data_IF_524161491690
#
_entry.id   IF_524161491690
#
_cell.length_a   1.000
_cell.length_b   1.000
_cell.length_c   1.000
_cell.angle_alpha   90.00
_cell.angle_beta   90.00
_cell.angle_gamma   90.00
#
_symmetry.space_group_name_H-M   'P 1'
#
loop_
_entity.id
_entity.type
_entity.pdbx_description
1 polymer ?
#
# COMPACT_ATOMS: atom_id res chain seq x y z
N UNK A 1 -0.83 -6.13 1.00
CA UNK A 1 0.30 -5.85 2.24
C UNK A 1 -0.30 -5.42 3.30
N UNK A 2 0.59 -5.49 4.46
CA UNK A 2 -0.32 -5.26 6.14
C UNK A 2 0.07 -6.31 6.76
N UNK A 3 0.54 -7.62 6.45
CA UNK A 3 0.68 -8.65 7.54
C UNK A 3 2.45 -8.64 8.06
N UNK A 4 2.99 -9.31 7.01
CA UNK A 4 4.40 -8.77 6.91
C UNK A 4 4.85 -7.75 6.46
N UNK A 5 4.59 -6.78 7.46
CA UNK A 5 5.06 -5.18 6.98
C UNK A 5 6.66 -5.03 6.94
N UNK A 6 7.63 -5.63 7.70
CA UNK A 6 9.40 -5.72 8.02
C UNK A 6 9.48 -7.21 7.23
N UNK A 7 9.26 -7.49 6.48
CA UNK A 7 9.67 -8.91 5.88
C UNK A 7 10.02 -10.16 6.59
N UNK A 8 9.61 -10.02 8.06
CA UNK A 8 10.31 -11.03 8.74
C UNK A 8 9.72 -12.39 8.41
N UNK A 9 8.96 -12.94 7.32
CA UNK A 9 8.34 -13.99 7.79
C UNK A 9 8.11 -14.65 6.50
N UNK A 10 8.85 -13.82 5.47
CA UNK A 10 8.86 -14.31 3.72
C UNK A 10 8.55 -15.67 3.34
N UNK A 11 10.14 -16.42 3.47
CA UNK A 11 10.16 -18.02 3.68
C UNK A 11 8.84 -18.89 4.28
N UNK A 12 7.93 -18.23 5.50
CA UNK A 12 7.09 -18.99 6.24
C UNK A 12 6.29 -18.82 5.41
N UNK A 13 5.51 -17.85 4.81
CA UNK A 13 4.28 -17.49 4.11
C UNK A 13 4.74 -17.80 2.59
N UNK A 14 5.73 -17.93 1.71
CA UNK A 14 5.94 -18.66 1.32
C UNK A 14 5.69 -20.13 1.02
N UNK A 15 6.22 -21.05 1.87
CA UNK A 15 5.27 -22.29 2.16
C UNK A 15 3.55 -22.59 2.19
N UNK A 16 2.38 -21.36 2.81
CA UNK A 16 1.45 -21.67 2.76
C UNK A 16 0.55 -21.65 1.35
N UNK A 17 1.45 -21.74 0.37
CA UNK A 17 0.97 -21.72 -1.16
C UNK A 17 0.21 -20.98 -1.78
N UNK A 18 0.44 -19.77 -1.38
CA UNK A 18 0.12 -18.20 -1.85
C UNK A 18 1.19 -17.90 -3.29
N UNK A 19 0.73 -17.75 -4.48
CA UNK A 19 1.11 -17.28 -5.86
C UNK A 19 2.16 -16.76 -5.72
N UNK A 20 1.79 -15.34 -4.72
CA UNK A 20 3.07 -14.47 -4.38
C UNK A 20 2.77 -13.79 -3.04
N UNK A 21 3.83 -12.93 -2.50
CA UNK A 21 3.87 -12.41 -1.28
C UNK A 21 4.09 -11.17 -1.83
N UNK A 22 3.16 -10.37 -0.65
CA UNK A 22 3.43 -8.54 -0.82
C UNK A 22 3.51 -8.04 0.85
N UNK A 23 5.34 -7.62 0.85
CA UNK A 23 5.52 -7.17 2.12
C UNK A 23 5.20 -5.62 2.25
N UNK A 24 5.14 -5.33 3.32
CA UNK A 24 5.08 -3.48 3.75
C UNK A 24 3.46 -3.53 4.09
N UNK A 25 3.44 -2.07 4.64
CA UNK A 25 3.93 -1.03 3.80
C UNK A 25 5.19 -0.51 4.49
N UNK A 26 6.16 -0.30 3.93
CA UNK A 26 7.69 0.07 4.35
C UNK A 26 7.81 1.58 4.13
N UNK A 27 8.32 2.60 4.79
CA UNK A 27 8.38 3.95 4.94
C UNK A 27 10.11 3.94 4.81
N UNK A 28 10.83 5.19 4.63
CA UNK A 28 12.01 5.86 4.59
C UNK A 28 12.47 5.32 5.99
N UNK A 29 12.02 5.92 7.03
CA UNK A 29 12.61 5.88 8.32
C UNK A 29 11.42 4.79 9.29
N UNK A 30 12.10 4.42 10.08
CA UNK A 30 10.79 3.65 11.40
C UNK A 30 9.85 4.40 11.99
N UNK A 31 8.83 3.16 12.14
CA UNK A 31 7.75 4.12 13.04
C UNK A 31 6.83 3.61 13.66
N UNK A 32 6.67 3.66 15.02
CA UNK A 32 5.93 3.05 15.78
C UNK A 32 4.63 2.52 14.94
N UNK A 33 4.11 3.67 14.83
CA UNK A 33 2.25 3.49 14.15
C UNK A 33 1.55 4.28 15.14
N UNK A 34 0.38 4.11 15.56
CA UNK A 34 -0.93 4.62 16.10
C UNK A 34 -1.11 3.91 17.11
N UNK A 35 -1.18 4.62 18.65
CA UNK A 35 -0.94 3.87 19.73
C UNK A 35 -2.39 2.58 20.11
N UNK A 36 -2.21 2.06 20.47
CA UNK A 36 -2.54 0.81 20.71
C UNK A 36 -3.97 1.29 21.77
N UNK A 37 -5.21 0.26 21.72
CA UNK A 37 -5.72 -0.44 20.59
C UNK A 37 -5.79 -0.32 19.45
N UNK A 38 -5.65 -0.60 18.07
CA UNK A 38 -5.25 -0.05 17.05
C UNK A 38 -5.69 -1.39 15.92
N UNK A 39 -6.04 -2.64 15.95
CA UNK A 39 -7.13 -3.90 15.31
C UNK A 39 -7.78 -4.07 16.36
N UNK A 40 -9.38 -4.70 15.43
CA UNK A 40 -10.79 -5.19 16.39
C UNK A 40 -11.06 -5.76 15.20
N UNK A 41 -11.09 -7.30 15.67
CA UNK A 41 -11.88 -8.06 15.13
C UNK A 41 -13.32 -8.46 15.43
N UNK A 42 -13.93 -8.82 14.03
CA UNK A 42 -15.50 -8.74 14.15
C UNK A 42 -15.99 -9.74 13.35
N UNK A 43 -15.68 -11.08 14.19
CA UNK A 43 -16.38 -12.21 13.49
C UNK A 43 -17.30 -12.59 12.96
N UNK A 44 -18.20 -12.05 13.72
CA UNK A 44 -19.71 -12.34 13.19
C UNK A 44 -19.81 -11.20 11.92
N UNK A 45 -18.92 -10.50 11.05
CA UNK A 45 -19.24 -10.32 9.96
C UNK A 45 -17.38 -10.51 9.12
N UNK A 46 -17.10 -11.32 9.50
CA UNK A 46 -15.87 -11.64 8.63
C UNK A 46 -14.89 -10.72 8.54
N UNK A 47 -14.91 -9.55 9.63
CA UNK A 47 -14.16 -8.33 9.38
C UNK A 47 -13.36 -7.89 10.37
N UNK A 48 -12.43 -7.05 9.96
CA UNK A 48 -11.16 -6.19 10.88
C UNK A 48 -10.94 -4.68 10.56
N UNK A 49 -11.48 -3.96 12.12
CA UNK A 49 -11.43 -2.69 11.36
C UNK A 49 -9.73 -2.28 12.10
N UNK A 50 -9.05 -1.65 11.43
CA UNK A 50 -7.66 -1.26 12.05
C UNK A 50 -6.98 0.09 11.78
N UNK A 51 -6.47 0.77 12.31
CA UNK A 51 -5.97 2.24 12.65
C UNK A 51 -4.31 2.06 12.64
N UNK A 52 -3.71 1.15 12.11
CA UNK A 52 -1.84 1.09 12.41
C UNK A 52 -1.45 1.85 12.18
N UNK A 53 -1.67 3.12 11.08
CA UNK A 53 -0.87 4.08 10.86
C UNK A 53 0.62 3.65 10.58
N UNK A 54 0.67 2.76 9.52
CA UNK A 54 1.75 2.02 8.65
C UNK A 54 3.36 1.88 9.74
N UNK A 55 3.04 1.40 11.03
CA UNK A 55 4.14 1.13 11.73
C UNK A 55 5.52 -0.05 10.97
N UNK A 56 6.50 0.09 10.87
CA UNK A 56 7.38 -0.82 10.61
C UNK A 56 8.59 0.24 10.89
N UNK A 57 9.96 -1.32 10.75
CA UNK A 57 11.40 -0.41 11.29
C UNK A 57 11.94 0.10 9.98
N UNK A 58 11.65 0.85 8.99
CA UNK A 58 12.22 1.34 7.92
C UNK A 58 12.55 0.47 7.07
N UNK A 59 12.90 1.13 5.34
CA UNK A 59 12.73 0.53 4.53
C UNK A 59 14.70 -0.38 4.24
N UNK A 60 15.51 -0.04 5.17
CA UNK A 60 17.05 -0.49 5.41
C UNK A 60 16.56 -1.60 6.12
N UNK A 61 15.67 -2.01 7.32
CA UNK A 61 15.47 -2.87 7.47
C UNK A 61 14.96 -4.22 6.90
N UNK A 62 13.66 -3.77 6.08
CA UNK A 62 13.05 -4.49 5.12
C UNK A 62 14.36 -5.28 4.47
N UNK A 63 14.79 -4.06 3.50
CA UNK A 63 15.56 -4.80 2.52
C UNK A 63 17.18 -5.83 3.05
N UNK A 64 17.01 -5.59 4.46
CA UNK A 64 18.15 -6.73 4.33
C UNK A 64 17.68 -7.87 4.81
N UNK A 65 16.28 -7.97 5.20
CA UNK A 65 15.53 -9.24 5.36
C UNK A 65 15.17 -9.60 4.43
N UNK A 66 14.65 -9.08 2.98
CA UNK A 66 14.24 -9.38 1.79
C UNK A 66 15.91 -10.18 0.83
N UNK A 67 17.20 -9.57 1.15
CA UNK A 67 18.49 -10.32 0.77
C UNK A 67 18.60 -11.82 2.18
N UNK A 68 18.12 -11.60 2.80
CA UNK A 68 18.33 -12.90 4.13
C UNK A 68 16.95 -14.10 3.03
N UNK A 69 16.55 -13.96 2.91
CA UNK A 69 15.09 -14.62 2.75
C UNK A 69 15.91 -15.50 1.18
N UNK A 70 14.95 -17.06 1.23
CA UNK A 70 15.39 -17.85 0.12
C UNK A 70 14.08 -17.79 -0.72
N UNK A 71 13.33 -16.94 -0.46
CA UNK A 71 12.11 -17.63 -1.23
C UNK A 71 12.34 -16.65 -2.82
N UNK A 72 11.87 -16.97 -4.10
CA UNK A 72 12.36 -17.29 -5.13
C UNK A 72 11.32 -16.69 -6.22
N UNK A 73 9.96 -16.76 -5.47
CA UNK A 73 8.90 -16.43 -6.22
C UNK A 73 8.21 -14.53 -6.01
N UNK A 74 7.42 -14.91 -6.68
CA UNK A 74 7.22 -13.13 -6.96
C UNK A 74 6.99 -12.00 -5.67
N UNK A 75 7.75 -11.42 -5.34
CA UNK A 75 7.59 -10.57 -4.75
C UNK A 75 7.52 -9.52 -4.56
N UNK A 76 6.39 -8.91 -3.83
CA UNK A 76 5.81 -7.57 -4.34
C UNK A 76 6.32 -6.55 -3.11
N UNK A 77 6.95 -5.76 -2.71
CA UNK A 77 7.46 -4.35 -2.00
C UNK A 77 6.76 -3.67 -2.17
N UNK A 78 5.83 -3.28 -0.79
CA UNK A 78 4.34 -2.10 -1.27
C UNK A 78 5.69 -0.86 -0.20
N UNK A 79 5.34 0.47 -1.10
CA UNK A 79 6.25 1.51 -0.07
C UNK A 79 5.07 2.56 0.18
N UNK A 80 5.23 3.53 0.85
CA UNK A 80 4.58 4.35 1.60
C UNK A 80 5.33 5.75 2.30
N UNK A 81 4.50 6.85 2.56
CA UNK A 81 4.81 8.11 3.11
C UNK A 81 4.76 7.21 4.82
N UNK A 82 6.71 8.52 5.40
CA UNK A 82 5.93 8.18 6.62
C UNK A 82 5.13 9.18 6.96
N UNK A 83 5.01 9.27 8.63
CA UNK A 83 3.57 10.06 9.19
C UNK A 83 3.91 11.80 9.20
N UNK A 84 5.31 11.81 9.65
CA UNK A 84 5.79 13.20 9.94
C UNK A 84 5.99 14.06 8.67
N UNK A 85 6.30 13.08 7.29
CA UNK A 85 6.48 13.80 6.19
C UNK A 85 5.35 14.67 5.81
N UNK A 86 5.20 16.17 5.65
CA UNK A 86 3.97 16.66 4.72
C UNK A 86 3.77 15.73 3.55
N UNK A 87 2.75 16.60 3.39
CA UNK A 87 2.25 15.72 2.14
C UNK A 87 2.87 16.38 0.81
N UNK A 88 3.04 17.64 0.77
CA UNK A 88 4.20 18.14 -0.23
C UNK A 88 5.53 17.87 -0.53
N UNK A 89 5.69 16.93 0.82
CA UNK A 89 7.06 16.22 -0.03
C UNK A 89 6.65 14.54 0.34
N UNK A 90 5.73 14.32 0.24
CA UNK A 90 5.41 12.91 0.26
C UNK A 90 6.19 12.07 -0.89
N UNK A 91 6.01 12.69 -1.97
CA UNK A 91 6.84 12.58 -3.40
C UNK A 91 8.16 11.91 -2.77
N UNK A 92 9.29 12.63 -2.30
CA UNK A 92 10.36 12.23 -1.62
C UNK A 92 10.50 10.74 -1.04
N UNK A 93 9.44 10.60 -0.24
CA UNK A 93 9.39 9.48 0.87
C UNK A 93 9.40 8.28 -0.06
N UNK A 94 8.76 8.46 -1.03
CA UNK A 94 8.46 7.30 -2.73
C UNK A 94 9.33 6.91 -3.17
N UNK A 95 10.05 7.71 -3.75
CA UNK A 95 11.50 7.96 -4.26
C UNK A 95 12.71 7.02 -3.99
N UNK A 96 12.59 7.65 -2.31
CA UNK A 96 13.67 6.82 -1.20
C UNK A 96 13.46 5.29 -1.11
N UNK A 97 12.63 5.45 -0.90
CA UNK A 97 11.94 3.83 -1.18
C UNK A 97 11.86 3.00 -2.41
N UNK A 98 11.35 3.62 -3.23
CA UNK A 98 11.72 3.31 -4.88
C UNK A 98 12.87 2.74 -4.98
N UNK A 99 13.83 3.63 -4.97
CA UNK A 99 15.33 3.29 -4.89
C UNK A 99 15.91 2.25 -4.18
N UNK A 100 15.74 2.00 -3.13
CA UNK A 100 16.29 0.74 -2.02
C UNK A 100 15.40 -0.42 -2.36
N UNK A 101 14.26 -0.92 -2.98
CA UNK A 101 13.42 -1.83 -3.17
C UNK A 101 13.75 -2.12 -4.39
N UNK A 102 13.75 -1.32 -5.08
CA UNK A 102 14.30 -1.72 -6.63
C UNK A 102 14.15 -3.11 -7.37
N UNK A 103 15.58 -3.21 -6.70
CA UNK A 103 16.41 -4.38 -7.35
C UNK A 103 16.44 -5.86 -6.88
N UNK A 104 15.12 -5.58 -5.75
CA UNK A 104 14.80 -6.64 -4.98
C UNK A 104 13.41 -7.19 -5.06
N UNK A 105 12.52 -6.39 -5.57
CA UNK A 105 10.90 -6.70 -5.98
C UNK A 105 11.34 -7.11 -7.69
N UNK A 106 10.07 -8.08 -6.80
CA UNK A 106 9.09 -8.33 -8.82
C UNK A 106 8.41 -7.72 -9.08
N UNK A 107 7.29 -6.85 -8.04
CA UNK A 107 7.02 -5.53 -8.67
C UNK A 107 7.20 -4.73 -7.35
N UNK A 108 6.56 -3.47 -7.74
CA UNK A 108 6.67 -2.34 -6.33
C UNK A 108 5.23 -1.78 -6.21
N UNK A 109 4.38 -1.93 -4.95
CA UNK A 109 3.53 -1.27 -4.98
C UNK A 109 3.93 0.65 -4.28
N UNK A 110 2.74 1.12 -5.09
CA UNK A 110 2.79 2.67 -4.36
C UNK A 110 1.76 2.71 -3.59
N UNK A 111 1.36 2.51 -2.24
CA UNK A 111 0.06 3.05 -1.19
C UNK A 111 -0.24 4.53 -1.00
N UNK A 112 -1.35 4.57 -2.00
CA UNK A 112 -1.65 6.50 -1.30
C UNK A 112 -2.67 5.87 -0.98
N UNK A 113 -3.59 5.44 -0.43
CA UNK A 113 -4.53 4.82 -0.10
C UNK A 113 -5.47 4.45 1.27
N UNK A 114 -4.29 4.74 2.03
CA UNK A 114 -4.58 4.07 3.68
C UNK A 114 -5.30 5.31 4.52
N UNK A 115 -6.31 5.07 5.10
CA UNK A 115 -7.10 5.92 5.38
C UNK A 115 -6.45 6.44 7.20
N UNK A 116 -5.28 5.63 7.73
CA UNK A 116 -4.39 5.73 9.15
C UNK A 116 -3.64 6.26 8.29
N UNK A 117 -2.97 7.59 7.81
CA UNK A 117 -2.22 8.19 7.68
C UNK A 117 -2.72 9.32 6.89
N UNK A 118 -2.80 10.47 8.32
CA UNK A 118 -3.09 12.15 7.68
C UNK A 118 -2.92 12.25 6.37
N UNK A 119 -3.66 12.98 5.60
CA UNK A 119 -3.37 13.95 4.15
C UNK A 119 -3.13 12.84 3.14
N UNK A 120 -2.84 11.18 3.08
CA UNK A 120 -2.60 10.40 2.28
C UNK A 120 -3.32 10.14 1.24
N UNK A 121 -4.67 10.26 1.75
CA UNK A 121 -5.57 9.92 0.41
C UNK A 121 -5.98 10.98 -0.54
N UNK A 122 -5.37 12.35 -0.23
CA UNK A 122 -5.30 13.11 -0.73
C UNK A 122 -4.91 13.15 -2.05
N UNK A 123 -3.76 12.25 -2.12
CA UNK A 123 -2.87 11.99 -3.12
C UNK A 123 -2.91 11.45 -4.07
N UNK A 124 -4.60 10.63 -3.66
CA UNK A 124 -5.16 10.01 -4.94
C UNK A 124 -5.74 11.43 -6.17
N UNK A 125 -5.96 12.52 -5.71
CA UNK A 125 -7.01 12.87 -7.09
C UNK A 125 -5.80 14.60 -7.28
N UNK A 126 -6.22 14.64 -8.50
CA UNK A 126 -5.54 16.27 -9.11
C UNK A 126 -4.16 16.15 -9.64
N UNK A 127 -3.78 17.37 -9.03
CA UNK A 127 -2.26 17.91 -9.58
C UNK A 127 -1.51 16.76 -8.90
N UNK A 128 -1.81 16.57 -7.39
CA UNK A 128 -0.92 15.76 -6.61
C UNK A 128 -0.57 14.68 -6.82
N UNK A 129 -1.49 13.54 -7.63
CA UNK A 129 -1.57 12.16 -7.88
C UNK A 129 -0.55 12.20 -9.44
N UNK A 130 -0.83 13.45 -10.25
CA UNK A 130 -0.15 13.34 -11.32
C UNK A 130 1.62 13.31 -11.26
N UNK A 131 1.76 14.43 -10.49
CA UNK A 131 3.29 14.50 -10.44
C UNK A 131 3.84 13.54 -9.44
N UNK A 132 2.65 12.49 -8.74
CA UNK A 132 3.63 12.12 -7.84
C UNK A 132 3.96 10.83 -8.76
N UNK A 133 2.49 10.58 -10.06
CA UNK A 133 2.83 9.00 -11.08
C UNK A 133 4.22 9.89 -12.02
N UNK A 134 4.25 11.02 -12.31
CA UNK A 134 5.03 11.46 -13.43
C UNK A 134 6.56 10.90 -12.61
N UNK A 135 7.07 11.52 -11.16
CA UNK A 135 7.73 11.18 -11.02
C UNK A 135 8.35 9.91 -10.54
N UNK A 136 7.15 9.23 -10.13
CA UNK A 136 7.27 7.65 -10.09
C UNK A 136 7.75 7.08 -11.63
N UNK A 137 7.25 7.34 -12.79
CA UNK A 137 7.66 6.97 -13.91
C UNK A 137 9.13 7.48 -14.57
N UNK A 138 9.26 8.60 -13.92
CA UNK A 138 10.53 8.80 -14.63
C UNK A 138 11.68 8.06 -13.97
N UNK A 139 11.59 8.10 -12.53
CA UNK A 139 12.82 7.17 -11.38
C UNK A 139 12.56 6.02 -11.91
N UNK A 140 11.53 5.31 -12.39
CA UNK A 140 11.48 3.87 -12.46
C UNK A 140 12.24 3.97 -14.23
N UNK A 141 12.35 4.57 -14.93
CA UNK A 141 13.14 4.79 -16.15
C UNK A 141 14.48 4.48 -15.74
N UNK A 142 14.86 5.49 -15.10
CA UNK A 142 16.48 5.83 -14.32
C UNK A 142 16.84 4.54 -14.32
N UNK A 143 15.79 3.74 -13.23
CA UNK A 143 16.23 2.23 -12.09
C UNK A 143 16.27 2.08 -12.82
N UNK A 144 15.36 1.30 -14.11
CA UNK A 144 15.26 0.07 -15.51
C UNK A 144 17.14 0.13 -15.85
N UNK A 145 17.42 1.56 -16.53
CA UNK A 145 18.65 1.93 -16.83
C UNK A 145 19.43 0.92 -16.16
N UNK A 146 19.78 1.34 -14.80
CA UNK A 146 20.88 1.52 -13.59
C UNK A 146 20.66 -0.04 -13.69
N UNK A 147 19.93 -0.60 -13.69
CA UNK A 147 19.85 -2.37 -13.19
C UNK A 147 19.53 -3.20 -14.21
N UNK A 148 19.35 -2.94 -15.62
CA UNK A 148 19.03 -3.49 -16.44
C UNK A 148 17.80 -4.34 -16.34
N UNK A 149 16.96 -4.30 -15.31
CA UNK A 149 15.19 -4.80 -15.01
C UNK A 149 14.38 -3.51 -15.18
N UNK A 150 13.48 -3.94 -15.62
CA UNK A 150 12.23 -3.53 -15.20
C UNK A 150 11.21 -3.72 -14.62
N UNK A 151 10.65 -3.33 -13.12
CA UNK A 151 10.19 -3.77 -12.18
C UNK A 151 8.95 -2.92 -12.03
N UNK A 152 7.74 -3.53 -11.99
CA UNK A 152 6.46 -2.90 -12.50
C UNK A 152 6.17 -2.13 -11.02
N UNK A 153 5.51 -1.07 -11.69
CA UNK A 153 4.93 0.00 -10.54
C UNK A 153 3.19 -0.42 -10.62
N UNK A 154 2.93 -1.16 -9.10
CA UNK A 154 1.30 -1.01 -9.10
C UNK A 154 0.79 0.23 -8.08
N UNK A 155 -0.19 0.82 -8.29
CA UNK A 155 -0.61 2.21 -7.76
C UNK A 155 -1.71 1.36 -6.89
N UNK A 156 -1.81 1.92 -4.86
CA UNK A 156 -2.91 0.72 -4.88
C UNK A 156 -4.25 2.15 -4.57
N UNK A 157 -4.97 1.66 -4.87
CA UNK A 157 -6.35 2.76 -4.26
C UNK A 157 -7.12 2.58 -3.51
N UNK A 158 -7.96 3.18 -2.80
CA UNK A 158 -8.81 3.10 -2.04
C UNK A 158 -10.35 2.93 -2.79
N UNK A 159 -11.39 2.09 -1.94
CA UNK A 159 -12.65 2.09 -2.61
C UNK A 159 -13.67 3.25 -2.22
N UNK A 160 -12.71 4.17 -1.77
CA UNK A 160 -14.04 5.26 -1.19
C UNK A 160 -13.73 6.28 -1.86
N UNK A 161 -14.29 6.28 -3.40
CA UNK A 161 -14.25 7.30 -4.40
C UNK A 161 -15.64 7.26 -5.62
N UNK A 162 -16.19 8.28 -5.50
CA UNK A 162 -17.24 8.11 -6.88
C UNK A 162 -16.74 7.88 -8.00
N UNK A 163 -18.09 7.49 -9.06
CA UNK A 163 -17.62 6.66 -10.37
C UNK A 163 -16.50 7.97 -10.89
N UNK A 164 -16.94 8.79 -10.94
CA UNK A 164 -15.93 10.42 -11.76
C UNK A 164 -14.43 10.50 -11.15
N UNK A 165 -14.56 10.44 -9.90
CA UNK A 165 -13.34 10.11 -9.08
C UNK A 165 -12.40 8.81 -9.42
N UNK A 166 -13.28 7.51 -9.91
CA UNK A 166 -12.15 6.54 -10.09
C UNK A 166 -11.95 6.81 -11.66
N UNK A 167 -12.82 7.36 -12.52
CA UNK A 167 -12.19 7.39 -13.91
C UNK A 167 -11.51 8.92 -14.70
N UNK A 168 -11.02 9.47 -13.32
CA UNK A 168 -10.24 10.40 -13.51
C UNK A 168 -8.73 10.00 -13.06
N UNK A 169 -9.13 9.22 -11.52
CA UNK A 169 -7.64 8.18 -11.44
C UNK A 169 -7.26 7.11 -12.46
N UNK A 170 -8.21 6.41 -12.89
CA UNK A 170 -7.82 5.62 -14.11
C UNK A 170 -7.48 6.63 -15.29
N UNK A 171 -7.84 7.58 -15.95
CA UNK A 171 -6.89 8.19 -16.67
C UNK A 171 -5.31 8.59 -16.47
N UNK A 172 -5.18 9.68 -15.07
CA UNK A 172 -4.46 9.87 -14.82
C UNK A 172 -2.84 8.42 -15.11
N UNK A 173 -3.36 7.35 -14.29
CA UNK A 173 -2.59 5.62 -14.11
C UNK A 173 -2.70 5.98 -15.58
N UNK A 174 -3.22 5.76 -16.81
CA UNK A 174 -2.68 5.28 -17.85
C UNK A 174 -1.70 6.42 -18.91
N UNK A 175 -1.98 7.78 -18.51
CA UNK A 175 -1.09 9.09 -19.16
C UNK A 175 -0.28 8.54 -18.27
N UNK A 176 0.18 8.28 -17.30
CA UNK A 176 1.77 8.21 -16.80
C UNK A 176 2.11 7.13 -16.59
N UNK A 177 1.82 6.19 -17.49
CA UNK A 177 2.29 4.94 -18.05
C UNK A 177 2.56 3.82 -16.79
N UNK A 178 1.16 3.85 -15.81
CA UNK A 178 1.46 3.07 -14.92
C UNK A 178 1.51 1.42 -14.94
N UNK A 179 1.86 0.56 -14.58
CA UNK A 179 1.72 -0.97 -14.82
C UNK A 179 0.50 -1.58 -14.22
N UNK A 180 0.23 -0.98 -13.17
CA UNK A 180 -0.67 -1.69 -12.57
C UNK A 180 -1.88 -1.36 -11.33
N UNK A 181 -2.58 -1.62 -11.00
CA UNK A 181 -3.55 -1.11 -10.26
C UNK A 181 -3.71 -2.12 -9.31
N UNK A 182 -3.53 -2.32 -7.77
CA UNK A 182 -4.10 -2.68 -6.66
C UNK A 182 -5.61 -2.20 -5.90
N UNK A 183 -6.86 -2.74 -6.50
CA UNK A 183 -8.08 -2.68 -6.35
C UNK A 183 -8.65 -3.94 -5.03
N UNK A 184 -9.13 -3.46 -4.10
CA UNK A 184 -8.62 -1.15 -3.43
C UNK A 184 -8.00 -1.99 -1.69
N UNK A 185 -7.42 -1.17 -1.29
CA UNK A 185 -7.46 -1.10 0.14
C UNK A 185 -8.53 -1.03 1.17
N UNK A 186 -9.05 -0.56 2.30
CA UNK A 186 -9.73 -0.71 3.43
C UNK A 186 -11.17 0.40 2.79
N UNK A 187 -12.09 0.20 3.48
CA UNK A 187 -13.46 1.28 3.56
C UNK A 187 -13.12 1.93 4.59
N UNK A 188 -13.64 3.54 4.30
CA UNK A 188 -14.28 3.81 5.95
C UNK A 188 -15.78 4.14 5.86
N UNK A 189 -16.20 3.26 5.24
CA UNK A 189 -17.67 2.75 5.62
C UNK A 189 -17.71 1.83 6.74
N UNK A 190 -18.87 1.89 7.65
CA UNK A 190 -19.44 0.84 8.34
C UNK A 190 -20.34 0.30 7.89
N UNK A 191 -21.01 0.01 6.85
CA UNK A 191 -22.00 -0.50 6.13
C UNK A 191 -21.41 -2.12 6.45
N UNK A 192 -23.15 -3.05 6.98
CA UNK A 192 -22.53 -4.04 7.23
C UNK A 192 -21.70 -4.72 8.89
N UNK A 193 -21.84 -3.68 9.40
CA UNK A 193 -21.03 -3.80 10.74
C UNK A 193 -21.83 -3.12 11.83
N UNK A 194 -22.65 -2.08 11.46
CA UNK A 194 -23.43 -1.56 12.44
C UNK A 194 -23.91 -2.57 13.50
N UNK A 195 -23.65 -2.08 14.69
CA UNK A 195 -24.23 -2.43 16.07
C UNK A 195 -23.67 -3.65 16.53
N UNK A 196 -22.32 -3.91 15.73
CA UNK A 196 -21.50 -5.30 16.05
C UNK A 196 -20.34 -4.74 17.26
N UNK A 197 -20.36 -5.16 17.91
CA UNK A 197 -18.76 -4.96 18.53
C UNK A 197 -17.94 -4.32 18.27
N UNK A 198 -16.99 -3.30 18.40
CA UNK A 198 -16.17 -2.68 17.52
C UNK A 198 -16.49 -2.02 16.29
N UNK A 199 -17.76 -1.98 15.47
CA UNK A 199 -18.25 -1.55 14.65
C UNK A 199 -18.53 -0.02 14.35
N UNK A 200 -18.45 0.84 15.78
CA UNK A 200 -17.92 1.80 15.72
C UNK A 200 -16.83 2.19 15.70
N UNK A 201 -15.61 1.18 15.95
CA UNK A 201 -13.65 1.98 16.12
C UNK A 201 -13.38 2.74 14.63
N UNK A 202 -12.66 3.80 14.80
CA UNK A 202 -12.09 4.63 14.06
C UNK A 202 -11.03 3.53 13.02
N UNK A 203 -10.91 3.78 11.97
CA UNK A 203 -9.78 3.26 11.13
C UNK A 203 -10.65 2.65 9.70
N UNK A 204 -9.55 1.86 9.24
CA UNK A 204 -10.14 1.27 7.34
C UNK A 204 -10.88 -0.55 8.33
N UNK A 205 -12.09 -0.48 7.60
CA UNK A 205 -12.92 -1.73 7.79
C UNK A 205 -12.18 -2.71 6.66
N UNK A 206 -12.08 -3.89 6.73
CA UNK A 206 -11.71 -4.50 5.92
C UNK A 206 -12.14 -6.39 6.01
N UNK A 207 -12.41 -7.17 4.99
CA UNK A 207 -13.16 -8.46 5.09
C UNK A 207 -14.46 -8.41 4.33
N UNK A 208 -15.02 -9.35 4.51
CA UNK A 208 -16.75 -9.48 4.15
C UNK A 208 -17.59 -8.22 3.40
N UNK A 209 -17.36 -7.45 4.20
CA UNK A 209 -18.47 -6.04 3.88
C UNK A 209 -18.02 -5.27 2.70
N UNK A 210 -16.40 -5.37 2.53
CA UNK A 210 -15.58 -4.17 1.70
C UNK A 210 -15.98 -5.05 -0.07
N UNK A 211 -16.52 -6.58 0.02
CA UNK A 211 -15.97 -7.03 -1.12
C UNK A 211 -17.22 -6.26 -2.32
N UNK A 212 -18.07 -5.85 -2.20
CA UNK A 212 -19.29 -5.18 -3.14
C UNK A 212 -18.50 -3.52 -3.61
N UNK A 213 -18.02 -3.33 -3.06
CA UNK A 213 -17.20 -1.73 -3.24
C UNK A 213 -15.89 -2.53 -4.03
N UNK A 214 -15.33 -3.03 -3.81
CA UNK A 214 -13.88 -3.61 -3.84
C UNK A 214 -14.13 -4.10 -5.37
N UNK A 215 -15.38 -4.54 -5.69
CA UNK A 215 -15.82 -5.47 -6.82
C UNK A 215 -15.93 -4.77 -8.40
N UNK A 216 -16.97 -3.29 -6.88
CA UNK A 216 -17.30 -2.48 -8.19
C UNK A 216 -16.19 -1.09 -8.93
N UNK A 217 -15.20 -1.37 -8.27
CA UNK A 217 -13.99 -0.52 -8.23
C UNK A 217 -13.19 -0.91 -9.46
N UNK A 218 -13.00 -2.27 -9.76
CA UNK A 218 -12.58 -3.20 -10.68
C UNK A 218 -13.02 -3.66 -11.75
#
# INVERSE_FOLDING_TARGET
>A
AGLDKNGAAIDGFAQLGFGFVEIGTVTPRPQPGNPKPRIFRLPNAEAIINRMGFNNLGVDNLVSRVEAAKYRGILGINIGKNFDTPVERAVDDYLICLDKVYAHASYVTVNVSSPNTPGLRSLQFGDSLKQLLEALSLRQQELTQRHGKRVPLAIKIAPDMTDEETVLVAAALIESGMDAVIATNTTLSRQGVEGLPHGDEAGGLSGAPVREKSTHIV
#
